data_IF_817622584081
#
_entry.id   IF_817622584081
#
_cell.length_a   1.000
_cell.length_b   1.000
_cell.length_c   1.000
_cell.angle_alpha   90.00
_cell.angle_beta   90.00
_cell.angle_gamma   90.00
#
_symmetry.space_group_name_H-M   'P 1'
#
loop_
_entity.id
_entity.type
_entity.pdbx_description
1 polymer ?
#
# COMPACT_ATOMS: atom_id res chain seq x y z
N UNK A 1 33.71 13.55 5.45
CA UNK A 1 32.62 13.50 4.37
C UNK A 1 32.71 12.84 3.41
N UNK A 2 33.51 12.39 2.74
CA UNK A 2 33.55 11.58 1.90
C UNK A 2 33.44 10.01 1.74
N UNK A 3 33.89 9.47 2.86
CA UNK A 3 33.51 8.21 2.88
C UNK A 3 31.88 7.95 3.39
N UNK A 4 31.34 9.39 4.35
CA UNK A 4 29.72 9.03 4.42
C UNK A 4 28.92 9.30 2.82
N UNK A 5 29.56 9.60 1.94
CA UNK A 5 29.06 9.60 0.35
C UNK A 5 29.18 7.89 0.30
N UNK A 6 30.60 7.69 -0.06
CA UNK A 6 30.81 6.30 -0.28
C UNK A 6 30.08 5.58 0.23
N UNK A 7 29.15 5.63 1.22
CA UNK A 7 28.53 4.15 1.95
C UNK A 7 26.86 4.58 1.37
N UNK A 8 26.64 5.37 1.11
CA UNK A 8 25.44 6.19 0.66
C UNK A 8 25.52 5.68 -0.61
N UNK A 9 26.12 5.85 -1.26
CA UNK A 9 26.25 5.32 -3.41
C UNK A 9 26.55 3.77 -2.95
N UNK A 10 26.83 3.11 -2.00
CA UNK A 10 27.26 1.98 -2.04
C UNK A 10 25.85 0.87 -1.90
N UNK A 11 24.85 1.77 -1.43
CA UNK A 11 23.41 1.29 -0.37
C UNK A 11 22.74 1.52 -2.01
N UNK A 12 22.67 2.70 -2.61
CA UNK A 12 21.92 2.93 -3.36
C UNK A 12 22.01 2.33 -5.19
N UNK A 13 23.31 1.30 -5.28
CA UNK A 13 23.79 0.46 -6.27
C UNK A 13 23.44 -0.06 -5.77
N UNK A 14 23.50 -1.26 -5.04
CA UNK A 14 22.54 -2.41 -4.29
C UNK A 14 21.21 -2.28 -4.38
N UNK A 15 20.51 -1.53 -4.40
CA UNK A 15 19.42 -1.17 -4.35
C UNK A 15 18.67 -1.08 -5.99
N UNK A 16 19.62 -0.17 -6.82
CA UNK A 16 19.60 -0.42 -8.53
C UNK A 16 19.66 -1.57 -8.92
N UNK A 17 20.69 -2.44 -8.38
CA UNK A 17 21.12 -4.07 -8.98
C UNK A 17 20.08 -5.33 -8.80
N UNK A 18 19.36 -4.51 -7.15
CA UNK A 18 18.12 -5.50 -6.76
C UNK A 18 16.80 -5.15 -7.45
N UNK A 19 16.88 -3.94 -7.27
CA UNK A 19 15.63 -4.04 -8.17
C UNK A 19 15.38 -4.34 -10.15
N UNK A 20 17.03 -4.15 -10.93
CA UNK A 20 16.77 -4.54 -12.02
C UNK A 20 16.90 -6.18 -12.28
N UNK A 21 17.12 -6.85 -10.99
CA UNK A 21 17.51 -8.37 -11.23
C UNK A 21 16.35 -8.49 -10.76
N UNK A 22 15.09 -7.63 -10.15
CA UNK A 22 13.69 -8.31 -9.86
C UNK A 22 12.97 -8.00 -11.14
N UNK A 23 13.38 -6.81 -12.27
CA UNK A 23 12.63 -6.56 -13.20
C UNK A 23 13.37 -7.39 -14.40
N UNK A 24 14.17 -7.82 -14.66
CA UNK A 24 14.47 -9.50 -15.76
C UNK A 24 13.41 -10.36 -15.11
N UNK A 25 12.77 -10.49 -13.92
CA UNK A 25 11.91 -11.48 -13.74
C UNK A 25 10.36 -11.06 -14.05
N UNK A 26 10.23 -10.17 -14.59
CA UNK A 26 8.45 -9.37 -14.92
C UNK A 26 8.94 -8.02 -16.21
N UNK A 27 9.66 -8.86 -16.87
CA UNK A 27 9.63 -8.17 -18.51
C UNK A 27 8.06 -7.79 -18.39
N UNK A 28 8.21 -6.22 -18.79
CA UNK A 28 7.97 -5.49 -20.04
C UNK A 28 7.12 -4.10 -19.01
N UNK A 29 8.04 -3.23 -19.52
CA UNK A 29 7.90 -2.17 -19.52
C UNK A 29 7.28 -1.44 -20.78
N UNK A 30 6.43 -0.66 -20.70
CA UNK A 30 5.92 -0.14 -21.89
C UNK A 30 5.49 1.80 -21.05
N UNK A 31 5.58 2.68 -21.25
CA UNK A 31 5.13 3.84 -21.39
C UNK A 31 4.00 4.03 -22.03
N UNK A 32 3.27 5.30 -22.14
CA UNK A 32 2.94 5.66 -22.91
C UNK A 32 0.75 5.54 -23.38
N UNK A 33 0.20 6.95 -22.89
CA UNK A 33 -0.94 7.07 -23.11
C UNK A 33 -2.05 6.78 -22.73
N UNK A 34 -3.32 7.30 -21.94
CA UNK A 34 -4.81 6.84 -22.38
C UNK A 34 -5.14 7.46 -23.36
N UNK A 35 -6.80 7.00 -23.91
CA UNK A 35 -7.78 6.76 -23.48
C UNK A 35 -8.80 5.71 -23.44
N UNK A 36 -9.19 5.18 -22.08
CA UNK A 36 -10.60 4.79 -22.44
C UNK A 36 -11.24 4.25 -23.29
N UNK A 37 -11.45 2.70 -23.95
CA UNK A 37 -12.85 2.23 -24.81
C UNK A 37 -13.73 1.20 -24.32
N UNK A 38 -14.59 2.00 -23.44
CA UNK A 38 -16.00 1.17 -23.66
C UNK A 38 -16.14 -0.17 -23.44
N UNK A 39 -16.47 -1.11 -22.40
CA UNK A 39 -17.10 -2.23 -22.01
C UNK A 39 -18.25 -2.06 -23.40
N UNK A 40 -18.15 -4.01 -23.99
CA UNK A 40 -19.01 -4.34 -24.10
C UNK A 40 -19.79 -5.73 -23.31
N UNK A 41 -20.52 -5.23 -23.12
CA UNK A 41 -21.69 -6.55 -22.25
C UNK A 41 -22.30 -7.28 -23.30
N UNK A 42 -21.68 -8.63 -23.52
CA UNK A 42 -22.48 -9.51 -24.41
C UNK A 42 -23.24 -10.65 -23.40
N UNK A 43 -24.21 -10.36 -23.22
CA UNK A 43 -25.34 -10.53 -22.92
C UNK A 43 -25.68 -12.05 -23.98
N UNK A 44 -24.83 -13.11 -23.60
CA UNK A 44 -25.63 -14.45 -24.68
C UNK A 44 -26.55 -15.02 -24.05
N UNK A 45 -28.16 -14.68 -24.44
CA UNK A 45 -29.67 -15.11 -24.39
C UNK A 45 -29.65 -16.31 -25.21
N UNK A 46 -30.02 -17.95 -25.28
CA UNK A 46 -29.69 -19.31 -25.63
C UNK A 46 -30.20 -19.01 -26.95
N UNK A 47 -29.69 -19.22 -27.73
CA UNK A 47 -29.56 -20.74 -29.00
C UNK A 47 -29.77 -21.66 -29.15
N UNK A 48 -30.75 -22.42 -28.93
CA UNK A 48 -30.69 -24.16 -28.74
C UNK A 48 -30.05 -24.51 -30.42
N UNK A 49 -28.89 -24.54 -30.96
CA UNK A 49 -28.61 -25.72 -31.80
C UNK A 49 -27.89 -26.59 -31.95
N UNK A 50 -28.69 -27.70 -31.95
CA UNK A 50 -28.21 -29.39 -31.89
C UNK A 50 -26.94 -29.65 -32.40
N UNK A 51 -25.94 -29.20 -32.37
CA UNK A 51 -24.46 -29.33 -33.44
C UNK A 51 -24.09 -30.73 -33.04
N UNK A 52 -23.03 -31.26 -33.51
CA UNK A 52 -22.31 -32.58 -33.07
C UNK A 52 -21.01 -32.02 -32.21
N UNK A 53 -21.02 -32.81 -31.43
CA UNK A 53 -19.87 -32.60 -30.04
C UNK A 53 -18.52 -32.20 -30.64
N UNK A 54 -18.18 -30.75 -30.88
CA UNK A 54 -16.70 -30.33 -31.22
C UNK A 54 -15.97 -31.07 -30.82
N UNK A 55 -15.19 -32.18 -30.85
CA UNK A 55 -14.09 -32.88 -29.96
C UNK A 55 -13.25 -31.44 -29.81
N UNK A 56 -12.76 -31.72 -28.64
CA UNK A 56 -12.58 -30.37 -27.92
C UNK A 56 -11.10 -30.22 -28.56
N UNK A 57 -11.36 -29.05 -29.47
CA UNK A 57 -10.05 -27.95 -30.70
C UNK A 57 -9.07 -28.16 -29.52
N UNK A 58 -8.05 -28.67 -29.76
CA UNK A 58 -6.80 -28.20 -29.64
C UNK A 58 -6.72 -26.66 -29.46
N UNK A 59 -7.07 -26.04 -28.08
CA UNK A 59 -7.42 -24.59 -28.07
C UNK A 59 -6.12 -23.66 -29.12
N UNK A 60 -6.45 -22.61 -30.06
CA UNK A 60 -5.84 -21.75 -30.83
C UNK A 60 -4.99 -21.09 -30.19
N UNK A 61 -4.79 -21.43 -29.04
CA UNK A 61 -4.20 -20.73 -28.07
C UNK A 61 -2.40 -20.53 -28.13
N UNK A 62 -1.71 -19.75 -28.28
CA UNK A 62 -0.37 -19.78 -28.35
C UNK A 62 0.16 -19.52 -26.61
N UNK A 63 0.54 -20.90 -26.34
CA UNK A 63 0.77 -20.13 -25.22
C UNK A 63 2.01 -19.40 -24.80
N UNK A 64 3.09 -18.85 -26.03
CA UNK A 64 4.21 -18.20 -25.93
C UNK A 64 3.75 -16.68 -25.81
N UNK A 65 2.94 -16.66 -26.83
CA UNK A 65 2.17 -15.54 -26.99
C UNK A 65 0.97 -14.84 -27.04
N UNK A 66 0.37 -15.61 -26.15
CA UNK A 66 -1.00 -15.09 -25.69
C UNK A 66 -1.15 -14.00 -24.88
N UNK A 67 -1.81 -13.04 -24.97
CA UNK A 67 -2.09 -12.15 -23.54
C UNK A 67 -3.51 -11.93 -22.77
N UNK A 68 -3.32 -12.56 -22.12
CA UNK A 68 -5.16 -12.28 -21.57
C UNK A 68 -5.61 -11.00 -21.21
N UNK A 69 -7.43 -10.97 -21.48
CA UNK A 69 -7.87 -9.68 -21.16
C UNK A 69 -7.67 -9.08 -19.61
N UNK A 70 -7.44 -10.39 -18.79
CA UNK A 70 -7.82 -9.98 -17.38
C UNK A 70 -6.14 -9.90 -17.03
N UNK A 71 -5.59 -9.40 -16.27
CA UNK A 71 -4.61 -9.08 -15.51
C UNK A 71 -4.23 -10.26 -14.87
N UNK A 72 -3.24 -11.13 -14.73
CA UNK A 72 -2.40 -11.91 -13.90
C UNK A 72 -2.93 -11.72 -12.35
N UNK A 73 -2.97 -10.48 -12.33
CA UNK A 73 -3.25 -10.04 -10.28
C UNK A 73 -4.19 -9.87 -10.24
N UNK A 74 -5.35 -9.78 -11.25
CA UNK A 74 -6.76 -9.25 -10.76
C UNK A 74 -7.21 -9.28 -9.48
N UNK A 75 -7.17 -10.67 -8.72
CA UNK A 75 -7.84 -11.10 -7.95
C UNK A 75 -7.54 -10.61 -6.56
N UNK A 76 -5.65 -11.30 -6.65
CA UNK A 76 -5.00 -10.16 -5.19
C UNK A 76 -5.22 -9.08 -5.28
N UNK A 77 -5.30 -7.68 -6.55
CA UNK A 77 -5.63 -6.44 -6.26
C UNK A 77 -7.10 -6.18 -5.86
N UNK A 78 -7.91 -6.77 -6.17
CA UNK A 78 -9.52 -6.80 -5.61
C UNK A 78 -9.54 -6.92 -4.19
N UNK A 79 -8.90 -8.17 -4.01
CA UNK A 79 -9.12 -8.66 -2.32
C UNK A 79 -7.81 -7.47 -1.44
N UNK A 80 -7.30 -6.41 -1.95
CA UNK A 80 -6.55 -5.74 -1.31
C UNK A 80 -7.59 -4.38 -1.19
N UNK A 81 -8.60 -4.19 -1.80
CA UNK A 81 -9.52 -3.14 -2.12
C UNK A 81 -10.06 -2.78 -0.66
N UNK A 82 -10.47 -1.55 -0.70
CA UNK A 82 -11.41 -1.01 0.48
C UNK A 82 -12.55 -0.73 0.60
N UNK A 83 -12.95 -0.73 -1.31
CA UNK A 83 -14.18 -0.50 -1.43
C UNK A 83 -14.63 -2.12 -2.41
N UNK A 84 -13.84 -2.65 -2.13
CA UNK A 84 -14.34 -4.29 -3.03
C UNK A 84 -15.20 -4.92 -2.21
N UNK A 85 -16.67 -4.71 -2.08
CA UNK A 85 -17.96 -5.24 -1.49
C UNK A 85 -18.23 -6.55 -3.04
N UNK A 86 -17.70 -6.80 -3.72
CA UNK A 86 -17.96 -7.89 -4.66
C UNK A 86 -16.65 -8.61 -4.63
N UNK A 87 -17.15 -10.10 -4.28
CA UNK A 87 -17.23 -11.57 -4.70
C UNK A 87 -16.22 -11.96 -4.27
N UNK A 88 -14.92 -11.96 -3.54
CA UNK A 88 -13.89 -13.17 -3.22
C UNK A 88 -13.59 -12.96 -1.23
N UNK A 89 -14.40 -13.70 -0.86
CA UNK A 89 -13.92 -14.22 0.54
C UNK A 89 -14.16 -12.81 1.57
N UNK A 90 -13.36 -13.03 3.16
CA UNK A 90 -13.02 -11.88 3.70
C UNK A 90 -11.66 -10.93 3.33
N UNK A 91 -11.87 -10.16 3.57
CA UNK A 91 -11.20 -8.27 2.89
C UNK A 91 -10.15 -8.94 3.27
N UNK A 92 -8.46 -9.37 2.44
CA UNK A 92 -7.62 -9.85 2.58
C UNK A 92 -6.55 -8.54 3.67
N UNK A 93 -7.25 -6.67 3.64
CA UNK A 93 -7.24 -6.07 4.70
C UNK A 93 -7.45 -6.17 6.02
N UNK A 94 -9.00 -7.12 6.23
CA UNK A 94 -9.74 -7.15 7.46
C UNK A 94 -8.21 -7.71 8.51
N UNK A 95 -7.76 -8.57 8.05
CA UNK A 95 -6.36 -9.20 8.46
C UNK A 95 -5.20 -7.91 9.13
N UNK A 96 -4.96 -7.27 8.26
CA UNK A 96 -4.06 -6.62 8.05
C UNK A 96 -4.35 -5.17 9.36
N UNK A 97 -2.93 -5.02 10.07
CA UNK A 97 -2.46 -4.46 11.01
C UNK A 97 -1.62 -2.66 10.23
N UNK A 98 -3.33 -1.57 10.10
CA UNK A 98 -2.39 -0.62 9.32
C UNK A 98 -2.10 0.40 10.29
N UNK A 99 -0.54 0.80 10.59
CA UNK A 99 -0.69 2.19 11.30
C UNK A 99 -0.52 3.41 10.88
N UNK A 100 -1.59 4.11 10.96
CA UNK A 100 -2.34 5.28 10.53
C UNK A 100 -1.66 6.32 11.48
N UNK A 101 -0.62 7.19 10.53
CA UNK A 101 -0.22 7.98 11.24
C UNK A 101 -1.24 8.97 10.29
N UNK A 102 -1.35 10.34 11.13
CA UNK A 102 -1.92 11.46 10.63
C UNK A 102 -0.71 12.14 9.50
N UNK A 103 -1.36 12.40 8.52
CA UNK A 103 -0.20 13.71 7.81
C UNK A 103 -0.36 15.15 7.95
N UNK A 104 -1.68 15.93 8.17
CA UNK A 104 -1.76 17.19 9.11
C UNK A 104 -0.77 17.11 10.43
N UNK A 105 -0.22 18.29 10.03
CA UNK A 105 0.08 19.17 10.92
C UNK A 105 -0.04 19.24 12.59
N UNK A 106 -1.70 19.48 12.82
CA UNK A 106 -2.18 19.03 13.89
C UNK A 106 -2.17 17.19 14.58
N UNK A 107 -2.85 16.81 13.45
CA UNK A 107 -2.54 15.16 13.93
C UNK A 107 -0.94 14.55 14.20
N UNK A 108 -0.44 15.05 13.21
CA UNK A 108 1.54 14.95 13.94
C UNK A 108 1.89 15.27 15.09
N UNK A 109 1.68 16.95 15.44
CA UNK A 109 1.84 17.22 16.78
C UNK A 109 1.27 16.33 18.37
N UNK A 110 -0.49 16.40 17.46
CA UNK A 110 -1.24 15.11 18.78
C UNK A 110 -0.17 13.76 19.24
N UNK A 111 0.66 13.22 17.84
CA UNK A 111 1.11 11.87 18.34
C UNK A 111 2.76 11.92 18.99
N UNK A 112 3.04 13.14 18.95
CA UNK A 112 4.36 13.64 19.63
C UNK A 112 3.48 13.48 20.96
N UNK A 113 4.46 12.61 21.79
CA UNK A 113 5.15 12.46 23.13
C UNK A 113 6.28 13.02 23.38
N UNK A 114 5.69 14.15 24.69
CA UNK A 114 7.43 14.95 24.91
C UNK A 114 7.14 14.55 25.81
N UNK A 115 8.76 14.56 26.53
CA UNK A 115 9.44 14.23 27.97
C UNK A 115 10.22 15.60 28.49
N UNK A 116 9.85 15.37 29.96
CA UNK A 116 10.40 16.80 30.39
C UNK A 116 11.29 15.98 31.50
N UNK A 117 12.62 16.55 31.82
CA UNK A 117 14.03 16.11 32.60
C UNK A 117 13.39 16.80 34.01
N UNK A 118 12.47 16.30 34.80
CA UNK A 118 12.52 16.75 36.08
C UNK A 118 13.18 16.73 36.99
N UNK A 119 13.93 17.60 37.57
CA UNK A 119 15.82 17.90 38.36
C UNK A 119 15.59 17.29 39.97
N UNK A 120 14.41 17.61 40.19
CA UNK A 120 14.45 17.09 41.45
C UNK A 120 13.96 15.55 41.45
N UNK A 121 13.33 15.34 40.50
CA UNK A 121 13.28 13.62 40.85
C UNK A 121 14.19 12.89 39.64
N UNK A 122 15.25 13.38 38.79
CA UNK A 122 16.12 13.13 38.32
C UNK A 122 15.44 12.30 37.44
N UNK A 123 14.55 12.30 36.65
CA UNK A 123 13.57 11.29 36.03
C UNK A 123 13.35 12.09 34.94
N UNK A 124 13.01 11.38 33.68
CA UNK A 124 12.20 11.68 32.36
C UNK A 124 10.54 11.93 32.53
N UNK A 125 9.96 12.82 32.87
CA UNK A 125 8.03 12.71 32.87
C UNK A 125 7.71 13.16 31.77
N UNK A 126 6.99 12.16 31.26
CA UNK A 126 5.59 12.24 29.57
C UNK A 126 5.19 13.32 30.00
N UNK A 127 4.88 14.26 29.49
CA UNK A 127 3.77 15.12 28.94
C UNK A 127 2.60 14.42 28.42
N UNK A 128 1.81 15.06 28.92
CA UNK A 128 -0.05 14.82 28.15
C UNK A 128 0.04 15.83 27.26
N UNK A 129 -0.99 15.80 26.45
CA UNK A 129 -0.75 16.78 25.20
C UNK A 129 -2.18 17.83 26.22
N UNK A 130 -1.36 19.19 26.46
CA UNK A 130 -1.55 20.34 26.97
C UNK A 130 -0.98 20.23 27.67
N UNK A 131 -0.19 19.26 28.62
CA UNK A 131 0.67 19.75 29.89
C UNK A 131 1.60 20.81 29.59
N UNK A 132 1.95 21.57 30.38
CA UNK A 132 3.30 22.76 30.20
C UNK A 132 3.99 22.68 31.67
N UNK A 133 5.40 22.86 31.34
CA UNK A 133 6.12 22.91 32.48
C UNK A 133 6.38 24.64 32.70
N UNK A 134 6.55 24.49 33.84
CA UNK A 134 6.79 26.38 34.35
C UNK A 134 8.11 26.92 34.74
N UNK A 135 8.70 27.59 34.48
CA UNK A 135 9.93 28.28 35.09
C UNK A 135 10.35 27.66 36.12
N UNK A 136 9.58 27.16 37.09
CA UNK A 136 9.89 26.42 38.45
C UNK A 136 10.05 25.23 38.30
N UNK A 137 9.88 24.69 37.22
CA UNK A 137 10.03 23.03 37.01
C UNK A 137 8.78 22.43 37.14
N UNK A 138 7.71 22.74 38.28
CA UNK A 138 6.14 22.26 38.16
C UNK A 138 5.20 22.04 36.45
N UNK A 139 5.10 20.78 36.65
CA UNK A 139 3.92 20.68 35.49
C UNK A 139 2.65 21.06 35.84
N UNK A 140 1.86 21.54 35.04
CA UNK A 140 0.57 22.26 34.95
C UNK A 140 -0.07 21.34 34.23
N UNK A 141 -1.30 20.15 34.59
CA UNK A 141 -1.68 19.74 33.67
C UNK A 141 -3.22 20.86 33.26
N UNK A 142 -3.60 20.91 32.43
CA UNK A 142 -4.78 21.90 31.60
C UNK A 142 -5.65 20.50 31.66
N UNK A 143 -6.77 20.96 32.65
CA UNK A 143 -7.98 19.91 33.12
C UNK A 143 -9.19 20.44 32.17
N UNK A 144 -9.18 20.76 30.90
CA UNK A 144 -10.75 20.99 30.23
C UNK A 144 -11.71 19.56 30.53
N UNK A 145 -12.31 20.37 31.42
CA UNK A 145 -13.87 19.71 31.70
C UNK A 145 -14.40 20.27 30.48
N UNK A 146 -14.53 19.32 30.15
CA UNK A 146 -15.64 19.43 28.57
C UNK A 146 -17.50 19.44 29.31
#
# INVERSE_FOLDING_TARGET
MKRKREVHEEIINKRHEQSQKTSSNNHLEMEVDEPITTSIEDKIAGSKVSGKKRTAQQTFKDEEFYISSIPVNHHSEAGLSVRGNEGFGSNRLDAAVLDLVADDGQGMMQQKTNYHWDKKSKKFIKLNNGDRVTASGKVIRNLSFG
#
